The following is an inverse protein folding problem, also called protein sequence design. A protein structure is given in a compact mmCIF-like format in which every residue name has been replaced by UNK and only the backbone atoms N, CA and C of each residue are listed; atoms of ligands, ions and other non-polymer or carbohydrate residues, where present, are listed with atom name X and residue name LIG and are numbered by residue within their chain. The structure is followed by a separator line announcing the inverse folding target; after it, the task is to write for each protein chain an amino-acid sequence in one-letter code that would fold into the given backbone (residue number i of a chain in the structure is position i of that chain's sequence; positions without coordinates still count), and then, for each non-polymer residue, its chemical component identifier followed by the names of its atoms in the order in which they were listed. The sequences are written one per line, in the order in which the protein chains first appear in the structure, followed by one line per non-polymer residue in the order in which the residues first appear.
data_IF_537698165981
#
_entry.id   IF_537698165981
#
_cell.length_a   1.000
_cell.length_b   1.000
_cell.length_c   1.000
_cell.angle_alpha   90.00
_cell.angle_beta   90.00
_cell.angle_gamma   90.00
#
_symmetry.space_group_name_H-M   'P 1'
#
loop_
_entity.id
_entity.type
_entity.pdbx_description
1 polymer ?
#
# COMPACT_ATOMS: atom_id res chain seq x y z
N UNK A 1 13.33 -32.09 43.77
CA UNK A 1 12.72 -32.84 43.19
C UNK A 1 10.97 -32.28 42.87
N UNK A 2 10.59 -31.24 44.11
CA UNK A 2 9.65 -29.99 43.27
C UNK A 2 9.40 -28.97 42.15
N UNK A 3 10.47 -28.50 42.18
CA UNK A 3 11.28 -27.10 41.26
C UNK A 3 11.67 -27.80 40.06
N UNK A 4 11.99 -29.41 39.77
CA UNK A 4 12.19 -30.15 38.11
C UNK A 4 11.00 -29.74 37.88
N UNK A 5 9.83 -30.55 38.66
CA UNK A 5 8.10 -30.75 38.31
C UNK A 5 7.44 -29.36 37.69
N UNK A 6 8.07 -28.62 38.39
CA UNK A 6 7.35 -26.56 37.74
C UNK A 6 8.04 -26.20 36.72
N UNK A 7 8.97 -26.55 36.50
CA UNK A 7 9.85 -26.03 35.25
C UNK A 7 9.65 -27.05 33.78
N UNK A 8 9.32 -28.73 34.28
CA UNK A 8 8.80 -29.08 33.40
C UNK A 8 7.23 -28.71 32.65
N UNK A 9 6.06 -28.72 33.80
CA UNK A 9 5.24 -28.18 33.88
C UNK A 9 5.02 -26.80 32.60
N UNK A 10 5.90 -25.96 33.07
CA UNK A 10 6.13 -24.47 32.58
C UNK A 10 6.55 -25.05 31.12
N UNK A 11 7.17 -25.38 30.87
CA UNK A 11 7.88 -25.59 29.46
C UNK A 11 6.80 -26.38 28.29
N UNK A 12 5.73 -27.30 29.12
CA UNK A 12 4.88 -28.06 28.51
C UNK A 12 3.51 -27.20 27.74
N UNK A 13 3.20 -26.17 28.98
CA UNK A 13 2.72 -24.93 28.50
C UNK A 13 3.18 -23.80 27.82
N UNK A 14 4.31 -23.56 27.71
CA UNK A 14 4.93 -22.62 26.75
C UNK A 14 4.95 -23.47 25.29
N UNK A 15 5.29 -25.15 25.07
CA UNK A 15 5.12 -25.97 24.22
C UNK A 15 3.63 -25.83 23.84
N UNK A 16 2.50 -26.10 24.35
CA UNK A 16 0.94 -25.88 23.67
C UNK A 16 1.20 -24.52 23.15
N UNK A 17 0.86 -23.21 24.14
CA UNK A 17 0.56 -22.17 23.39
C UNK A 17 1.67 -21.89 21.90
N UNK A 18 2.74 -22.23 21.58
CA UNK A 18 3.34 -22.63 20.31
C UNK A 18 2.79 -22.86 19.08
N UNK A 19 1.90 -24.01 19.52
CA UNK A 19 1.07 -24.58 18.63
C UNK A 19 0.08 -23.96 18.21
N UNK A 20 -0.83 -23.52 18.87
CA UNK A 20 -2.01 -22.78 18.33
C UNK A 20 -2.19 -21.81 17.52
N UNK A 21 -1.25 -20.90 17.19
CA UNK A 21 -0.53 -20.02 16.00
C UNK A 21 -1.00 -19.82 14.70
N UNK A 22 -1.94 -20.82 14.36
CA UNK A 22 -1.87 -21.25 13.05
C UNK A 22 -3.47 -21.58 12.36
N UNK A 23 -4.80 -21.01 13.21
CA UNK A 23 -5.62 -21.19 12.90
C UNK A 23 -5.73 -19.90 12.11
N UNK A 24 -5.64 -19.94 10.39
CA UNK A 24 -6.48 -19.14 9.55
C UNK A 24 -7.91 -19.20 9.97
N UNK A 25 -8.38 -17.54 10.04
CA UNK A 25 -9.43 -16.99 10.15
C UNK A 25 -9.98 -17.52 8.99
N UNK A 26 -10.99 -17.76 8.90
CA UNK A 26 -11.68 -18.15 7.25
C UNK A 26 -11.78 -16.98 6.44
N UNK A 27 -10.69 -16.85 5.32
CA UNK A 27 -10.77 -15.57 4.42
C UNK A 27 -12.38 -15.79 3.55
N UNK A 28 -13.40 -15.01 4.15
CA UNK A 28 -14.40 -14.78 3.42
C UNK A 28 -13.98 -14.82 1.90
N UNK A 29 -13.45 -15.57 1.38
CA UNK A 29 -12.91 -15.48 -0.14
C UNK A 29 -13.24 -17.05 -0.44
N UNK A 30 -13.85 -17.31 -1.76
CA UNK A 30 -14.49 -18.32 -1.83
C UNK A 30 -13.05 -18.96 -3.00
N UNK A 31 -13.17 -19.80 -2.92
CA UNK A 31 -12.13 -21.08 -3.86
C UNK A 31 -12.44 -21.86 -4.26
N UNK A 32 -12.06 -22.66 -5.29
CA UNK A 32 -12.29 -24.02 -5.53
C UNK A 32 -11.88 -24.92 -4.92
N UNK A 33 -12.46 -26.37 -4.89
CA UNK A 33 -12.33 -27.26 -3.66
C UNK A 33 -10.83 -27.98 -4.20
N UNK A 34 -9.98 -27.65 -5.43
CA UNK A 34 -8.72 -27.96 -5.85
C UNK A 34 -8.17 -27.40 -7.09
N UNK A 35 -7.30 -27.07 -6.66
CA UNK A 35 -6.70 -25.97 -7.75
C UNK A 35 -5.93 -27.19 -9.24
N UNK A 36 -6.18 -28.34 -8.42
CA UNK A 36 -5.06 -29.16 -9.73
C UNK A 36 -5.86 -29.80 -10.67
N UNK A 37 -5.00 -29.31 -11.97
CA UNK A 37 -5.32 -29.31 -13.14
C UNK A 37 -5.99 -28.45 -13.86
N UNK A 38 -6.17 -27.30 -12.84
CA UNK A 38 -6.81 -26.01 -13.53
C UNK A 38 -5.41 -25.09 -14.38
N UNK A 39 -5.90 -25.03 -15.59
CA UNK A 39 -5.38 -23.72 -15.93
C UNK A 39 -5.31 -22.46 -14.78
N UNK A 40 -4.11 -21.51 -15.82
CA UNK A 40 -4.48 -20.28 -14.77
C UNK A 40 -5.21 -19.38 -15.28
N UNK A 41 -6.06 -19.62 -16.32
CA UNK A 41 -7.19 -19.17 -17.19
C UNK A 41 -8.52 -19.44 -16.25
N UNK A 42 -8.50 -20.91 -16.46
CA UNK A 42 -9.88 -21.78 -15.63
C UNK A 42 -9.62 -21.18 -14.30
N UNK A 43 -8.50 -21.11 -13.49
CA UNK A 43 -8.51 -20.85 -11.66
C UNK A 43 -8.85 -19.42 -11.92
N UNK A 44 -8.50 -18.26 -12.84
CA UNK A 44 -9.05 -17.05 -13.16
C UNK A 44 -10.75 -16.71 -12.98
N UNK A 45 -10.60 -17.87 -13.45
CA UNK A 45 -12.45 -17.68 -13.96
C UNK A 45 -13.21 -18.14 -12.78
N UNK A 46 -12.32 -19.34 -12.66
CA UNK A 46 -13.90 -19.46 -10.65
C UNK A 46 -13.51 -18.68 -9.77
N UNK A 47 -12.39 -18.15 -9.46
CA UNK A 47 -11.96 -16.98 -8.50
C UNK A 47 -12.79 -15.97 -8.55
N UNK A 48 -12.55 -15.46 -10.16
CA UNK A 48 -13.52 -13.60 -10.39
C UNK A 48 -14.82 -14.53 -9.96
N UNK A 49 -15.91 -15.98 -10.54
CA UNK A 49 -17.01 -15.81 -10.62
C UNK A 49 -17.52 -16.27 -8.73
N UNK A 50 -16.85 -16.29 -8.01
CA UNK A 50 -16.95 -16.78 -6.11
C UNK A 50 -16.56 -15.59 -5.90
N UNK A 51 -15.82 -14.25 -6.20
CA UNK A 51 -15.81 -13.00 -5.47
C UNK A 51 -15.72 -11.58 -6.10
N UNK A 52 -15.83 -11.96 -7.47
CA UNK A 52 -16.15 -10.34 -8.08
C UNK A 52 -17.20 -10.23 -8.96
N UNK A 53 -17.86 -11.52 -9.43
CA UNK A 53 -18.96 -11.59 -10.43
C UNK A 53 -20.26 -10.71 -9.88
N UNK A 54 -20.85 -11.13 -8.33
CA UNK A 54 -21.39 -10.40 -7.40
C UNK A 54 -21.72 -8.75 -7.73
N UNK A 55 -20.57 -8.07 -7.97
CA UNK A 55 -20.00 -6.65 -7.62
C UNK A 55 -20.14 -6.53 -9.35
N UNK A 56 -19.30 -7.21 -10.26
CA UNK A 56 -18.56 -6.59 -11.62
C UNK A 56 -19.58 -7.57 -12.62
N UNK A 57 -20.53 -8.11 -12.63
CA UNK A 57 -20.99 -8.93 -13.32
C UNK A 57 -20.56 -10.10 -14.00
N UNK A 58 -21.16 -10.79 -13.88
CA UNK A 58 -20.51 -12.31 -14.59
C UNK A 58 -19.50 -12.36 -15.52
N UNK A 59 -19.78 -11.72 -16.68
CA UNK A 59 -18.95 -11.80 -18.01
C UNK A 59 -17.69 -10.20 -18.34
N UNK A 60 -18.25 -9.72 -16.59
CA UNK A 60 -17.33 -8.09 -16.46
C UNK A 60 -18.20 -6.74 -17.22
N UNK A 61 -19.23 -6.95 -17.13
CA UNK A 61 -20.09 -5.82 -17.61
C UNK A 61 -20.87 -4.69 -17.08
N UNK A 62 -20.25 -5.21 -15.33
CA UNK A 62 -20.77 -3.89 -14.22
C UNK A 62 -22.02 -4.40 -13.53
N UNK A 63 -22.33 -3.80 -12.53
CA UNK A 63 -23.80 -4.27 -11.71
C UNK A 63 -24.13 -2.86 -11.91
N UNK A 64 -24.99 -1.96 -12.00
CA UNK A 64 -25.42 -1.13 -11.96
C UNK A 64 -26.94 -0.93 -11.17
N UNK A 65 -27.11 -0.25 -10.45
CA UNK A 65 -27.91 -0.31 -8.93
C UNK A 65 -29.41 0.04 -9.65
N UNK A 66 -30.60 -0.71 -9.00
CA UNK A 66 -31.86 -0.08 -9.31
C UNK A 66 -31.77 1.15 -9.60
N UNK A 67 -31.57 2.33 -8.44
CA UNK A 67 -31.78 3.32 -8.12
C UNK A 67 -30.22 4.79 -8.44
N UNK A 68 -29.85 4.43 -9.69
CA UNK A 68 -28.71 5.46 -9.79
C UNK A 68 -28.15 6.25 -8.33
N UNK A 69 -27.78 5.19 -7.14
CA UNK A 69 -27.02 5.14 -5.92
C UNK A 69 -25.76 5.51 -6.45
N UNK A 70 -24.38 6.44 -6.20
CA UNK A 70 -23.63 6.41 -6.39
C UNK A 70 -22.77 5.42 -5.18
N UNK A 71 -22.15 4.00 -5.76
CA UNK A 71 -20.64 3.77 -4.92
C UNK A 71 -19.59 5.26 -4.62
N UNK A 72 -18.72 4.54 -3.90
CA UNK A 72 -17.52 4.87 -3.45
C UNK A 72 -16.62 5.88 -4.63
N UNK A 73 -16.55 6.75 -4.02
CA UNK A 73 -15.80 8.05 -5.48
C UNK A 73 -16.83 7.94 -6.68
N UNK A 74 -16.47 8.01 -7.88
CA UNK A 74 -17.59 8.27 -8.67
C UNK A 74 -18.20 7.34 -9.58
N UNK A 75 -18.07 5.87 -8.93
CA UNK A 75 -18.36 4.71 -9.30
C UNK A 75 -20.27 4.55 -9.22
N UNK A 76 -20.62 3.97 -10.15
CA UNK A 76 -22.47 4.06 -9.85
C UNK A 76 -22.32 2.73 -9.84
N UNK A 77 -23.16 2.18 -8.84
CA UNK A 77 -23.60 1.05 -8.92
C UNK A 77 -22.78 0.06 -8.27
N UNK A 78 -22.46 -1.35 -7.82
CA UNK A 78 -22.64 -2.38 -6.86
C UNK A 78 -20.65 -2.37 -7.15
N UNK A 79 -20.15 -2.61 -8.74
CA UNK A 79 -19.08 -2.10 -9.34
C UNK A 79 -19.44 -2.09 -10.68
N UNK A 80 -17.81 -1.21 -11.34
CA UNK A 80 -17.92 -0.64 -12.69
C UNK A 80 -17.86 -1.95 -13.65
N UNK A 81 -18.10 -1.79 -14.62
CA UNK A 81 -17.44 -2.80 -15.95
C UNK A 81 -16.21 -2.90 -15.97
N UNK A 82 -15.33 -4.20 -16.19
CA UNK A 82 -13.99 -4.60 -15.88
C UNK A 82 -13.38 -4.68 -17.63
N UNK A 83 -14.30 -4.59 -18.41
CA UNK A 83 -14.14 -4.61 -20.18
C UNK A 83 -13.31 -3.58 -20.42
N UNK A 84 -11.94 -3.85 -20.96
CA UNK A 84 -11.17 -2.63 -20.80
C UNK A 84 -10.22 -2.21 -20.11
N UNK A 85 -10.15 -2.65 -18.99
CA UNK A 85 -9.50 -2.27 -17.87
C UNK A 85 -8.06 -3.18 -17.83
N UNK A 86 -7.95 -3.68 -18.60
CA UNK A 86 -6.75 -4.51 -18.75
C UNK A 86 -6.24 -5.73 -17.67
N UNK A 87 -4.78 -5.94 -17.75
CA UNK A 87 -3.81 -6.41 -16.29
C UNK A 87 -4.03 -5.54 -15.73
N UNK A 88 -3.38 -3.94 -16.11
CA UNK A 88 -3.18 -3.11 -15.09
C UNK A 88 -4.17 -2.73 -13.70
N UNK A 89 -4.88 -2.36 -14.34
CA UNK A 89 -6.06 -2.01 -12.88
C UNK A 89 -6.30 -3.23 -12.42
N UNK A 90 -6.28 -4.19 -12.48
CA UNK A 90 -6.51 -5.84 -12.09
C UNK A 90 -5.76 -6.41 -10.89
N UNK A 91 -4.37 -5.72 -11.27
CA UNK A 91 -3.14 -6.19 -10.27
C UNK A 91 -3.31 -5.09 -9.39
N UNK A 92 -3.43 -4.13 -9.66
CA UNK A 92 -3.36 -2.94 -8.68
C UNK A 92 -4.26 -3.23 -7.35
N UNK A 93 -5.72 -3.35 -7.67
CA UNK A 93 -6.44 -2.93 -7.05
C UNK A 93 -6.43 -4.78 -6.26
N UNK A 94 -5.79 -5.80 -6.36
CA UNK A 94 -5.60 -7.22 -6.03
C UNK A 94 -4.24 -6.90 -5.21
N UNK A 95 -2.87 -6.45 -5.58
CA UNK A 95 -2.11 -6.60 -4.98
C UNK A 95 -1.76 -5.27 -3.76
N UNK A 96 -2.67 -4.41 -3.98
CA UNK A 96 -3.24 -3.55 -2.92
C UNK A 96 -4.03 -3.65 -1.58
N UNK A 97 -4.64 -4.63 -1.90
CA UNK A 97 -5.87 -5.33 -0.83
C UNK A 97 -7.00 -4.04 -1.36
N UNK A 98 -7.04 -3.26 -1.97
CA UNK A 98 -8.56 -2.55 -2.57
C UNK A 98 -9.60 -3.53 -3.23
N UNK A 99 -9.06 -4.12 -3.67
CA UNK A 99 -10.67 -5.28 -3.71
C UNK A 99 -9.82 -6.62 -3.25
N UNK A 100 -11.14 -7.59 -2.88
CA UNK A 100 -12.11 -6.88 -3.07
C UNK A 100 -12.86 -6.53 -2.25
N UNK A 101 -14.06 -5.59 -2.23
CA UNK A 101 -14.78 -4.95 -1.46
C UNK A 101 -15.61 -5.14 -0.13
N UNK A 102 -15.82 -4.86 1.08
CA UNK A 102 -16.66 -5.34 2.07
C UNK A 102 -17.78 -4.56 1.64
N UNK A 103 -17.72 -3.40 1.67
CA UNK A 103 -18.61 -2.67 0.82
C UNK A 103 -18.37 -2.03 -0.05
N UNK A 104 -19.74 -1.72 -0.72
CA UNK A 104 -18.95 -1.13 -2.59
C UNK A 104 -19.66 0.72 -2.12
N UNK A 105 -20.40 0.82 -1.01
CA UNK A 105 -20.15 2.30 -0.41
C UNK A 105 -19.00 2.87 -0.06
N UNK A 106 -18.11 2.04 0.52
CA UNK A 106 -16.75 2.36 1.11
C UNK A 106 -15.70 3.31 0.03
N UNK A 107 -15.12 3.67 0.59
CA UNK A 107 -13.81 4.64 -0.31
C UNK A 107 -13.30 3.53 -0.15
N UNK A 108 -12.25 2.62 -0.98
CA UNK A 108 -11.22 1.85 -1.08
C UNK A 108 -9.57 2.43 -0.31
N UNK A 109 -9.32 1.35 0.43
CA UNK A 109 -7.87 1.90 0.82
C UNK A 109 -7.55 0.94 1.24
N UNK A 110 -6.39 0.68 1.00
CA UNK A 110 -5.12 -0.24 1.21
C UNK A 110 -5.14 -0.86 2.50
N UNK A 111 -5.43 -2.59 2.37
CA UNK A 111 -5.89 -3.29 3.46
C UNK A 111 -4.92 -4.40 2.65
N UNK A 112 -5.24 -6.05 3.66
CA UNK A 112 -4.37 -7.18 4.02
C UNK A 112 -4.89 -7.54 2.17
N UNK A 113 -4.15 -8.18 1.44
CA UNK A 113 -4.10 -8.78 0.18
C UNK A 113 -5.04 -10.34 0.76
N UNK A 114 -5.95 -10.96 0.18
CA UNK A 114 -6.37 -11.61 0.54
C UNK A 114 -5.98 -12.83 -0.35
N UNK A 115 -5.89 -12.46 -1.58
CA UNK A 115 -5.46 -13.55 -2.30
C UNK A 115 -4.10 -13.60 -2.91
N UNK A 116 -3.16 -15.03 -2.86
CA UNK A 116 -1.79 -15.08 -2.98
C UNK A 116 -1.53 -14.77 -4.26
N UNK A 117 -0.36 -14.55 -4.43
CA UNK A 117 0.32 -14.18 -5.72
C UNK A 117 0.11 -14.66 -7.14
N UNK A 118 -0.40 -16.15 -6.97
CA UNK A 118 -1.01 -17.50 -8.09
C UNK A 118 -1.98 -16.88 -8.13
N UNK A 119 -2.53 -16.30 -7.39
CA UNK A 119 -4.41 -16.26 -7.46
C UNK A 119 -5.13 -14.85 -7.99
N UNK A 120 -3.73 -14.42 -7.56
CA UNK A 120 -3.83 -12.37 -8.21
C UNK A 120 -3.33 -12.53 -9.77
N UNK A 121 -2.48 -13.58 -10.03
CA UNK A 121 -1.84 -13.78 -11.20
C UNK A 121 -2.99 -14.55 -12.22
N UNK A 122 -3.69 -15.18 -11.44
CA UNK A 122 -4.59 -15.96 -12.02
C UNK A 122 -6.13 -14.85 -12.87
N UNK A 123 -6.08 -14.22 -11.15
CA UNK A 123 -8.07 -13.64 -11.81
C UNK A 123 -7.48 -12.38 -12.50
N UNK A 124 -5.92 -11.80 -12.22
CA UNK A 124 -5.08 -10.61 -13.44
C UNK A 124 -5.45 -10.95 -14.83
N UNK A 125 -5.22 -12.10 -15.14
CA UNK A 125 -5.43 -12.81 -16.48
C UNK A 125 -6.59 -13.22 -17.55
N UNK A 126 -7.38 -13.64 -16.40
CA UNK A 126 -8.84 -13.73 -16.90
C UNK A 126 -9.52 -12.16 -17.16
N UNK A 127 -9.68 -11.06 -15.99
CA UNK A 127 -9.65 -9.88 -16.54
C UNK A 127 -9.35 -9.27 -17.31
N UNK A 128 -7.96 -9.40 -17.46
CA UNK A 128 -7.31 -8.78 -18.83
C UNK A 128 -8.31 -9.67 -20.55
N UNK A 129 -8.62 -10.78 -20.30
CA UNK A 129 -9.01 -11.59 -21.33
C UNK A 129 -10.67 -11.33 -21.46
N UNK A 130 -10.98 -10.35 -20.37
CA UNK A 130 -12.80 -9.96 -21.16
C UNK A 130 -12.62 -8.55 -22.04
N UNK A 131 -11.24 -8.17 -22.61
CA UNK A 131 -11.70 -6.95 -23.43
C UNK A 131 -10.11 -6.41 -23.68
N UNK A 132 -9.43 -5.88 -24.65
CA UNK A 132 -8.55 -5.25 -24.74
C UNK A 132 -8.65 -3.63 -23.88
N UNK A 133 -7.04 -3.55 -23.19
CA UNK A 133 -6.86 -3.30 -22.04
C UNK A 133 -4.92 -3.22 -21.60
N UNK A 134 -4.76 -1.59 -21.02
CA UNK A 134 -3.50 -1.81 -20.38
C UNK A 134 -2.98 -2.52 -19.99
N UNK A 135 -1.34 -3.00 -20.72
CA UNK A 135 -0.60 -4.11 -19.66
C UNK A 135 -0.41 -3.36 -18.31
N UNK A 136 0.41 -4.25 -17.56
CA UNK A 136 1.25 -4.12 -16.09
C UNK A 136 1.92 -3.22 -16.62
N UNK A 137 2.56 -2.07 -15.67
CA UNK A 137 3.59 -1.63 -16.25
C UNK A 137 5.05 -2.50 -15.83
N UNK A 138 5.97 -2.11 -16.18
CA UNK A 138 7.08 -2.24 -15.92
C UNK A 138 8.61 -1.26 -15.89
N UNK A 139 8.36 -0.36 -14.51
CA UNK A 139 8.93 0.80 -14.12
C UNK A 139 10.53 -0.12 -13.91
N UNK A 140 11.39 1.20 -14.33
CA UNK A 140 13.06 0.95 -13.93
C UNK A 140 13.55 2.59 -13.20
N UNK A 141 13.03 2.61 -11.70
CA UNK A 141 13.86 3.68 -11.04
C UNK A 141 15.16 3.67 -10.84
N UNK A 142 16.15 2.75 -11.58
CA UNK A 142 17.53 2.56 -11.43
C UNK A 142 17.83 3.81 -12.88
N UNK A 143 16.97 3.91 -13.47
CA UNK A 143 17.12 4.80 -15.02
C UNK A 143 16.67 5.99 -14.75
N UNK A 144 15.62 6.40 -13.65
CA UNK A 144 15.49 7.70 -13.35
C UNK A 144 16.42 8.23 -12.39
N UNK A 145 16.13 9.80 -12.18
CA UNK A 145 17.10 11.03 -11.76
C UNK A 145 16.17 11.08 -10.40
N UNK A 146 16.86 11.02 -9.31
CA UNK A 146 16.07 11.48 -7.66
C UNK A 146 15.82 12.99 -7.65
N UNK A 147 17.09 13.56 -8.61
CA UNK A 147 16.44 15.36 -8.79
C UNK A 147 15.45 15.44 -9.42
N UNK A 148 15.26 14.70 -10.46
CA UNK A 148 13.94 14.79 -11.24
C UNK A 148 12.59 14.68 -10.77
N UNK A 149 12.80 13.51 -10.41
CA UNK A 149 11.61 12.87 -9.65
C UNK A 149 11.53 13.81 -8.58
N UNK A 150 12.46 14.45 -7.80
CA UNK A 150 11.71 15.23 -6.53
C UNK A 150 10.88 16.81 -6.99
N UNK A 151 11.56 17.39 -8.31
CA UNK A 151 10.67 17.91 -8.67
C UNK A 151 9.34 17.90 -9.33
N UNK A 152 9.45 17.07 -9.96
CA UNK A 152 8.21 16.03 -10.65
C UNK A 152 7.31 16.06 -9.58
N UNK A 153 7.92 15.18 -8.07
CA UNK A 153 7.22 14.70 -7.29
C UNK A 153 6.72 15.65 -6.50
N UNK A 154 6.99 17.12 -6.32
CA UNK A 154 6.56 18.18 -5.75
C UNK A 154 5.58 18.89 -6.46
N UNK A 155 5.49 19.31 -7.76
CA UNK A 155 4.50 19.26 -8.57
C UNK A 155 3.55 19.00 -8.49
N UNK A 156 3.33 17.44 -8.87
CA UNK A 156 2.25 17.03 -9.10
C UNK A 156 1.71 16.14 -8.40
N UNK A 157 2.21 15.38 -6.86
CA UNK A 157 1.98 14.67 -6.18
C UNK A 157 1.91 15.33 -4.55
N UNK A 158 3.07 16.02 -4.24
CA UNK A 158 3.28 16.49 -3.08
C UNK A 158 2.13 16.61 -2.90
N UNK A 159 1.41 17.63 -3.13
CA UNK A 159 -0.17 18.39 -2.73
C UNK A 159 -1.23 17.69 -1.81
N UNK A 160 -1.15 15.76 -2.14
CA UNK A 160 -2.26 15.29 -1.96
C UNK A 160 -0.89 14.25 -1.01
N UNK A 161 0.35 13.71 -1.35
CA UNK A 161 1.05 12.56 -0.93
C UNK A 161 2.15 12.85 0.17
N UNK A 162 2.19 14.68 0.37
CA UNK A 162 3.10 14.93 1.34
C UNK A 162 4.31 15.32 0.62
N UNK A 163 5.57 15.73 1.32
CA UNK A 163 6.84 15.82 0.28
C UNK A 163 7.78 14.79 0.14
N UNK A 164 7.40 13.92 1.74
CA UNK A 164 8.03 12.81 1.79
C UNK A 164 7.23 11.65 1.87
N UNK A 165 6.24 11.61 0.55
CA UNK A 165 5.27 10.36 0.64
C UNK A 165 4.46 9.77 1.63
N UNK A 166 4.48 10.49 2.65
CA UNK A 166 3.31 10.28 3.97
C UNK A 166 2.32 9.93 3.95
N UNK A 167 1.53 10.58 2.24
CA UNK A 167 0.30 10.88 2.51
C UNK A 167 -0.23 11.52 3.90
N UNK A 168 -1.39 11.29 3.57
CA UNK A 168 -2.96 12.19 4.80
C UNK A 168 -3.97 12.22 4.86
N UNK A 169 -4.79 13.23 4.89
CA UNK A 169 -6.00 13.41 3.99
C UNK A 169 -5.99 15.19 3.63
N UNK A 170 -6.65 14.69 2.37
CA UNK A 170 -6.74 15.96 1.81
C UNK A 170 -8.78 15.82 1.26
N UNK A 171 -9.35 17.15 1.54
CA UNK A 171 -10.50 17.41 1.42
C UNK A 171 -11.62 15.85 1.38
N UNK A 172 -11.75 15.46 2.70
CA UNK A 172 -11.83 14.27 3.39
C UNK A 172 -12.00 12.83 2.63
N UNK A 173 -10.96 13.15 1.80
CA UNK A 173 -10.29 11.95 1.29
C UNK A 173 -8.47 11.17 1.94
N UNK A 174 -8.92 9.85 2.53
CA UNK A 174 -7.37 9.29 2.82
C UNK A 174 -6.36 9.56 1.65
N UNK A 175 -5.26 10.01 1.70
CA UNK A 175 -4.25 9.57 1.03
C UNK A 175 -3.15 8.89 1.28
N UNK A 176 -3.05 7.44 0.57
CA UNK A 176 -1.84 6.81 1.18
C UNK A 176 -0.61 6.82 1.12
N UNK A 177 -0.05 6.42 2.04
CA UNK A 177 1.52 6.14 2.38
C UNK A 177 2.22 5.58 1.05
N UNK A 178 3.19 6.15 0.01
CA UNK A 178 3.51 5.38 -0.81
C UNK A 178 5.26 4.67 -0.70
N UNK A 179 5.11 4.83 0.55
CA UNK A 179 6.70 4.32 1.20
C UNK A 179 6.41 2.43 1.26
N UNK A 180 4.81 2.16 1.24
CA UNK A 180 4.69 0.90 1.42
C UNK A 180 4.39 0.17 -0.15
N UNK A 181 4.60 1.12 -1.14
CA UNK A 181 3.87 0.91 -2.62
C UNK A 181 5.19 0.02 -3.21
N UNK A 182 5.03 -0.63 -4.03
CA UNK A 182 5.99 -1.39 -5.17
C UNK A 182 6.18 0.08 -5.96
N UNK A 183 7.60 0.05 -7.03
CA UNK A 183 8.07 0.64 -8.09
C UNK A 183 6.37 0.02 -9.22
N UNK A 184 5.96 -0.94 -8.97
CA UNK A 184 5.18 -1.16 -10.49
C UNK A 184 3.60 -0.53 -9.60
N UNK A 185 3.39 -0.74 -8.68
CA UNK A 185 1.94 -0.18 -7.52
C UNK A 185 2.14 0.90 -8.12
N UNK A 186 3.24 1.94 -7.54
CA UNK A 186 3.16 3.64 -7.99
C UNK A 186 2.97 3.77 -9.42
N UNK A 187 3.49 2.65 -10.45
CA UNK A 187 3.27 2.84 -11.83
C UNK A 187 2.02 2.95 -11.91
N UNK A 188 1.60 1.95 -11.76
CA UNK A 188 -0.26 1.45 -11.79
C UNK A 188 -1.15 2.55 -11.22
N UNK A 189 -0.76 2.98 -10.08
CA UNK A 189 -1.73 4.22 -9.78
C UNK A 189 -1.60 5.57 -10.90
N UNK A 190 -0.35 5.63 -10.82
CA UNK A 190 -0.53 6.71 -12.09
C UNK A 190 -0.88 6.79 -12.59
N UNK A 191 -1.13 5.40 -13.71
CA UNK A 191 -1.65 5.32 -14.92
C UNK A 191 -3.43 5.30 -15.00
N UNK A 192 -3.47 4.98 -13.61
CA UNK A 192 -5.26 4.65 -13.21
C UNK A 192 -5.91 5.63 -13.16
N UNK A 193 -5.14 6.26 -11.70
CA UNK A 193 -5.72 7.17 -11.19
C UNK A 193 -6.94 7.02 -10.23
N UNK A 194 -6.78 5.66 -9.58
CA UNK A 194 -7.71 5.64 -8.04
C UNK A 194 -8.04 6.47 -7.50
N UNK A 195 -9.37 6.38 -7.21
CA UNK A 195 -10.26 7.44 -7.11
C UNK A 195 -10.09 8.49 -7.27
N UNK A 196 -9.91 9.84 -5.98
CA UNK A 196 -9.57 11.33 -6.70
C UNK A 196 -8.24 11.55 -7.42
N UNK A 197 -7.60 10.39 -6.95
CA UNK A 197 -6.13 10.90 -8.27
C UNK A 197 -6.23 11.06 -9.44
N UNK A 198 -5.68 11.77 -10.06
CA UNK A 198 -5.62 12.63 -11.49
C UNK A 198 -4.65 11.58 -12.21
N UNK A 199 -5.30 10.96 -13.20
CA UNK A 199 -4.69 9.89 -14.38
C UNK A 199 -3.99 10.89 -15.04
N UNK A 200 -2.61 10.51 -14.92
CA UNK A 200 -1.29 10.71 -15.84
C UNK A 200 -1.07 9.84 -17.18
N UNK A 201 -1.32 10.43 -18.48
CA UNK A 201 -1.07 9.96 -19.49
C UNK A 201 0.41 10.01 -19.40
N UNK A 202 0.82 8.98 -20.43
CA UNK A 202 2.39 8.89 -20.73
C UNK A 202 2.62 10.19 -21.51
N UNK A 203 1.62 10.92 -22.08
CA UNK A 203 1.92 12.46 -22.52
C UNK A 203 2.22 13.72 -21.36
N UNK A 204 1.33 13.16 -19.95
CA UNK A 204 1.75 13.78 -19.30
C UNK A 204 2.67 13.82 -18.09
N UNK A 205 2.88 12.42 -18.09
CA UNK A 205 4.18 12.06 -17.35
C UNK A 205 4.88 10.86 -18.02
N UNK A 206 5.88 11.03 -18.63
CA UNK A 206 6.59 9.98 -19.69
C UNK A 206 6.84 9.15 -18.68
N UNK A 207 6.95 7.93 -19.49
CA UNK A 207 7.37 6.75 -18.68
C UNK A 207 9.21 6.92 -18.08
N UNK A 208 10.13 7.90 -18.70
CA UNK A 208 11.16 8.19 -18.25
C UNK A 208 11.20 9.44 -17.02
N UNK A 209 10.27 10.11 -16.86
CA UNK A 209 9.84 10.98 -15.86
C UNK A 209 8.75 10.07 -14.49
N UNK A 210 8.43 9.09 -14.97
CA UNK A 210 7.54 7.92 -14.03
C UNK A 210 8.78 7.65 -13.27
N UNK A 211 9.48 7.09 -13.97
CA UNK A 211 10.55 6.02 -13.28
C UNK A 211 11.62 6.87 -12.73
N UNK A 212 12.00 8.67 -12.88
CA UNK A 212 12.48 9.63 -12.04
C UNK A 212 11.07 9.75 -10.85
N UNK A 213 10.74 9.84 -10.94
CA UNK A 213 9.25 9.96 -9.82
C UNK A 213 9.36 8.89 -8.63
N UNK A 214 9.57 7.65 -9.05
CA UNK A 214 9.89 6.52 -8.22
C UNK A 214 11.07 6.43 -7.81
N UNK A 215 12.12 6.99 -8.62
CA UNK A 215 13.50 6.77 -8.05
C UNK A 215 13.51 7.85 -6.57
N UNK A 216 13.11 8.92 -6.78
CA UNK A 216 12.65 9.80 -5.51
C UNK A 216 11.90 9.07 -4.74
N UNK A 217 10.68 8.63 -4.60
CA UNK A 217 9.88 7.58 -3.95
C UNK A 217 10.76 6.51 -3.12
N UNK A 218 11.45 5.84 -3.41
CA UNK A 218 12.50 5.16 -3.18
C UNK A 218 13.30 5.72 -2.36
N UNK A 219 14.00 6.75 -2.60
CA UNK A 219 14.81 7.54 -1.75
C UNK A 219 14.43 7.61 -0.58
N UNK A 220 13.23 8.10 -0.62
CA UNK A 220 12.22 8.81 0.71
C UNK A 220 12.01 7.76 1.70
N UNK A 221 11.88 6.16 0.97
CA UNK A 221 11.93 5.57 1.80
C UNK A 221 13.10 4.94 2.71
N UNK A 222 14.29 4.88 2.43
CA UNK A 222 15.48 4.72 2.72
C UNK A 222 16.10 5.85 3.09
N UNK A 223 16.24 7.27 3.46
CA UNK A 223 16.90 8.14 3.30
C UNK A 223 18.11 7.90 3.96
N UNK A 224 19.00 8.59 4.00
CA UNK A 224 20.52 8.54 3.96
C UNK A 224 21.22 9.61 5.04
N UNK A 225 21.01 9.24 6.54
CA UNK A 225 20.70 9.79 7.53
C UNK A 225 22.69 10.38 7.88
N UNK A 226 22.99 10.26 6.87
CA UNK A 226 24.74 10.50 7.78
C UNK A 226 24.95 11.85 8.03
N UNK A 227 25.13 11.52 9.59
CA UNK A 227 25.18 11.86 10.78
C UNK A 227 24.36 12.99 11.27
N UNK A 228 23.17 12.42 10.92
CA UNK A 228 21.78 12.22 11.74
C UNK A 228 21.44 11.93 12.64
N UNK A 229 20.53 11.56 13.50
CA UNK A 229 19.19 10.54 14.08
C UNK A 229 18.07 10.75 13.49
N UNK A 230 17.72 9.73 12.33
CA UNK A 230 16.38 9.37 11.64
C UNK A 230 15.51 9.11 12.90
N UNK A 231 14.67 10.33 13.55
CA UNK A 231 13.40 10.06 14.39
C UNK A 231 12.71 9.33 13.33
N UNK A 232 12.20 8.20 12.69
CA UNK A 232 11.28 8.03 12.05
C UNK A 232 11.18 8.67 10.69
N UNK A 233 11.85 9.48 10.37
CA UNK A 233 11.77 10.49 9.15
C UNK A 233 10.33 11.33 8.99
N UNK A 234 10.36 12.02 9.72
CA UNK A 234 9.57 12.87 9.96
C UNK A 234 9.12 13.91 9.87
N UNK A 235 10.19 14.62 9.03
CA UNK A 235 11.32 15.50 8.33
C UNK A 235 11.66 16.28 9.02
N UNK A 236 12.48 17.44 8.57
CA UNK A 236 13.10 18.27 9.36
C UNK A 236 12.71 19.08 10.53
N UNK A 237 11.63 19.50 10.48
CA UNK A 237 11.24 20.28 11.38
C UNK A 237 11.14 19.94 12.86
N UNK A 238 10.13 18.35 13.12
CA UNK A 238 9.67 17.74 14.22
C UNK A 238 11.58 17.47 14.43
N UNK A 239 12.17 17.10 13.70
CA UNK A 239 13.59 16.22 13.68
C UNK A 239 14.57 17.35 14.71
N UNK A 240 14.41 18.52 14.18
CA UNK A 240 14.89 19.62 14.74
C UNK A 240 14.48 20.25 16.03
N UNK A 241 12.93 20.33 16.18
CA UNK A 241 13.06 20.66 17.49
C UNK A 241 13.68 19.73 18.37
N UNK A 242 13.49 18.18 17.83
CA UNK A 242 13.50 17.30 18.95
C UNK A 242 15.32 17.37 19.72
N UNK A 243 15.91 17.45 18.69
CA UNK A 243 17.66 17.96 18.49
C UNK A 243 17.78 19.03 19.74
N UNK A 244 16.88 20.43 18.86
CA UNK A 244 17.34 21.61 20.25
C UNK A 244 16.64 21.58 21.28
N UNK A 245 15.90 20.69 22.03
CA UNK A 245 14.93 20.24 23.04
C UNK A 245 15.82 19.65 23.90
N UNK A 246 16.64 18.87 23.20
CA UNK A 246 17.74 17.64 23.96
C UNK A 246 19.37 18.42 24.51
N UNK A 247 19.54 19.53 23.12
CA UNK A 247 20.84 20.06 23.25
C UNK A 247 20.49 21.34 24.70
N UNK A 248 19.51 21.86 24.75
CA UNK A 248 18.90 22.77 25.39
C UNK A 248 18.97 22.49 26.74
N UNK A 249 18.29 21.02 27.25
CA UNK A 249 18.64 20.46 28.37
C UNK A 249 19.90 20.11 28.97
N UNK A 250 20.68 19.47 28.15
CA UNK A 250 22.62 19.23 28.31
C UNK A 250 22.90 20.29 28.53
N UNK A 251 22.91 22.06 27.87
CA UNK A 251 23.36 22.68 27.92
C UNK A 251 22.95 23.24 29.22
N UNK A 252 21.19 23.37 29.73
CA UNK A 252 21.01 23.57 31.39
C UNK A 252 21.36 22.89 32.26
N UNK A 253 21.65 21.33 32.10
CA UNK A 253 22.10 20.48 33.40
C UNK A 253 23.40 20.90 33.36
N UNK A 254 24.52 21.14 32.02
CA UNK A 254 26.34 21.34 32.21
C UNK A 254 26.04 23.02 33.02
N UNK A 255 25.28 24.13 33.03
CA UNK A 255 25.70 25.15 33.52
C UNK A 255 25.15 24.57 35.18
N UNK A 256 24.44 24.06 35.44
CA UNK A 256 23.90 23.97 36.45
C UNK A 256 25.12 23.11 37.40
N UNK A 257 25.59 22.24 36.93
CA UNK A 257 26.72 21.42 37.13
C UNK A 257 28.01 21.98 37.78
N UNK A 258 28.47 23.29 36.52
CA UNK A 258 29.29 24.26 36.87
C UNK A 258 29.18 25.21 38.17
N UNK A 259 27.53 25.84 37.96
CA UNK A 259 27.86 26.79 38.53
C UNK A 259 27.64 25.85 40.35
N UNK A 260 27.28 24.70 40.41
CA UNK A 260 27.39 24.31 41.92
C UNK A 260 28.99 23.58 42.19
N UNK A 261 29.64 23.38 41.42
CA UNK A 261 31.27 23.72 41.34
C UNK A 261 31.68 24.53 41.80
N UNK A 262 31.27 25.36 41.15
CA UNK A 262 32.01 27.35 41.76
C UNK A 262 31.59 27.46 42.84
N UNK A 263 30.65 27.58 43.05
CA UNK A 263 29.73 27.82 44.50
C UNK A 263 30.23 27.29 45.39
N UNK A 264 30.61 25.61 45.36
CA UNK A 264 31.87 25.15 46.41
C UNK A 264 32.88 25.12 46.85
N UNK A 265 33.67 26.38 45.78
CA UNK A 265 35.28 26.76 45.93
C UNK A 265 34.90 27.98 46.41
#
# INVERSE_FOLDING_TARGET
MRRARTFVALALVLLGVATVAHAELPSGISRPDSERGLSQQELGAQLYAGNCATCHGIAGEGVLPPNRTRGAGNVRGLGPPLKGVGALAADFYLTTGFMPLQDPQQQPWRRRVEFTPKEIAAITQYVASLGPGPSIPRPDPSAGSVSVGFHLFTEHCAGCHQAVAEGGYVTNVRVPKLKQDTATQIAEAVRIGPNLMPVFSKHDISDRQLNSIIAYIESVKHPNDRGGWGIGHIGPVPEGMFTWLVAAVALVALCVLIGERLGKA
#
